data_IF_359322872172
#
_entry.id   IF_359322872172
#
_cell.length_a   1.000
_cell.length_b   1.000
_cell.length_c   1.000
_cell.angle_alpha   90.00
_cell.angle_beta   90.00
_cell.angle_gamma   90.00
#
_symmetry.space_group_name_H-M   'P 1'
#
loop_
_entity.id
_entity.type
_entity.pdbx_description
1 polymer ?
#
# COMPACT_ATOMS: atom_id res chain seq x y z
N UNK A 1 8.22 16.43 -9.84
CA UNK A 1 7.15 15.64 -10.43
C UNK A 1 7.77 14.49 -9.49
N UNK A 2 6.53 13.40 -8.05
CA UNK A 2 7.20 13.33 -7.04
C UNK A 2 7.60 11.69 -7.84
N UNK A 3 9.12 11.06 -7.63
CA UNK A 3 9.66 10.22 -7.35
C UNK A 3 8.16 8.73 -7.01
N UNK A 4 8.16 7.92 -7.86
CA UNK A 4 7.14 7.05 -7.42
C UNK A 4 7.96 6.21 -6.89
N UNK A 5 7.33 5.81 -5.51
CA UNK A 5 8.25 5.38 -4.54
C UNK A 5 7.45 3.87 -4.35
N UNK A 6 8.52 2.99 -4.02
CA UNK A 6 8.22 1.15 -3.40
C UNK A 6 7.13 1.45 -2.31
N UNK A 7 5.86 0.71 -2.21
CA UNK A 7 5.00 0.14 -0.56
C UNK A 7 6.04 -0.70 0.03
N UNK A 8 7.04 -1.48 -0.74
CA UNK A 8 7.62 -1.77 -0.19
C UNK A 8 9.36 -1.36 0.40
N UNK A 9 9.16 -0.61 0.14
CA UNK A 9 10.27 0.35 0.73
C UNK A 9 10.32 0.40 2.16
N UNK A 10 11.93 0.29 2.76
CA UNK A 10 11.49 -0.10 3.95
C UNK A 10 11.49 1.30 4.66
N UNK A 11 11.06 2.17 4.84
CA UNK A 11 10.80 2.94 5.42
C UNK A 11 8.79 3.41 5.25
N UNK A 12 8.25 2.71 4.22
CA UNK A 12 6.97 2.35 4.11
C UNK A 12 6.67 1.53 4.89
N UNK A 13 7.60 0.31 5.03
CA UNK A 13 7.23 -1.06 5.73
C UNK A 13 7.55 -0.50 7.19
N UNK A 14 8.19 0.10 7.54
CA UNK A 14 8.21 0.44 9.18
C UNK A 14 7.79 1.49 9.55
N UNK A 15 6.92 2.04 8.63
CA UNK A 15 5.71 3.00 8.96
C UNK A 15 4.88 2.51 9.70
N UNK A 16 4.60 1.39 8.58
CA UNK A 16 3.05 0.87 8.58
C UNK A 16 3.23 -0.07 9.71
N UNK A 17 4.80 -0.55 10.02
CA UNK A 17 4.26 -2.15 11.07
C UNK A 17 4.26 -1.26 12.37
N UNK A 18 5.29 0.06 12.27
CA UNK A 18 5.17 0.84 13.83
C UNK A 18 3.78 0.77 13.87
N UNK A 19 2.93 1.82 12.71
CA UNK A 19 1.23 2.33 13.05
C UNK A 19 0.55 0.56 13.53
N UNK A 20 0.91 -0.32 12.96
CA UNK A 20 -0.12 -1.91 13.37
C UNK A 20 0.44 -1.92 15.10
N UNK A 21 1.28 -1.66 15.42
CA UNK A 21 2.57 -2.16 16.46
C UNK A 21 1.37 -1.38 17.57
N UNK A 22 1.68 0.09 17.69
CA UNK A 22 1.04 1.02 18.47
C UNK A 22 -0.55 1.23 18.37
N UNK A 23 -1.30 1.14 17.38
CA UNK A 23 -2.60 1.67 17.13
C UNK A 23 -3.87 0.00 16.95
N UNK A 24 -2.85 -0.47 16.45
CA UNK A 24 -3.72 -1.85 16.23
C UNK A 24 -4.53 -2.09 14.89
N UNK A 25 -4.70 -1.36 13.55
CA UNK A 25 -5.09 -1.33 12.89
C UNK A 25 -4.96 -0.21 11.78
N UNK A 26 -4.54 -0.71 10.38
CA UNK A 26 -4.85 0.32 9.34
C UNK A 26 -6.10 0.26 8.22
N UNK A 27 -6.06 1.51 7.49
CA UNK A 27 -7.43 0.75 6.51
C UNK A 27 -6.06 1.13 4.93
N UNK A 28 -6.16 0.01 4.11
CA UNK A 28 -5.70 0.26 2.92
C UNK A 28 -6.92 0.12 1.85
N UNK A 29 -6.23 1.55 0.53
CA UNK A 29 -6.73 1.09 -0.62
C UNK A 29 -6.05 0.37 -1.64
N UNK A 30 -6.35 -0.37 -1.80
CA UNK A 30 -5.36 -1.64 -2.77
C UNK A 30 -6.35 -0.62 -4.73
N UNK A 31 -5.07 -0.28 -5.22
CA UNK A 31 -5.39 0.57 -6.81
C UNK A 31 -4.79 -0.41 -7.84
N UNK A 32 -5.75 -1.37 -8.45
CA UNK A 32 -5.23 -2.23 -9.39
C UNK A 32 -4.80 -1.72 -10.79
N UNK A 33 -3.99 -1.58 -11.35
CA UNK A 33 -3.68 -1.59 -12.92
C UNK A 33 -4.58 -2.02 -13.86
N UNK A 34 -4.51 -3.80 -13.44
CA UNK A 34 -5.16 -4.18 -14.50
C UNK A 34 -6.46 -4.68 -14.00
N UNK A 35 -7.43 -4.96 -15.48
CA UNK A 35 -9.31 -5.17 -14.85
C UNK A 35 -10.06 -4.44 -14.73
N UNK A 36 -9.76 -2.88 -14.91
CA UNK A 36 -11.00 -2.14 -15.03
C UNK A 36 -11.35 -1.93 -13.66
N UNK A 37 -11.15 -2.24 -12.35
CA UNK A 37 -11.68 -2.20 -11.24
C UNK A 37 -11.38 -0.73 -10.45
N UNK A 38 -12.77 -0.90 -10.02
CA UNK A 38 -12.64 0.07 -8.73
C UNK A 38 -11.29 -0.45 -7.66
N UNK A 39 -11.24 0.48 -6.56
CA UNK A 39 -10.07 -0.07 -5.56
C UNK A 39 -11.07 -0.50 -4.56
N UNK A 40 -10.20 -1.77 -4.05
CA UNK A 40 -10.56 -2.47 -2.85
C UNK A 40 -10.41 -1.68 -1.53
N UNK A 41 -11.41 -1.25 -0.86
CA UNK A 41 -10.85 -1.20 0.50
C UNK A 41 -10.83 -2.56 1.64
N UNK A 42 -9.54 -2.21 2.35
CA UNK A 42 -9.18 -3.50 3.14
C UNK A 42 -8.62 -2.69 4.36
N UNK A 43 -8.82 -3.95 5.94
CA UNK A 43 -8.41 -3.33 7.21
C UNK A 43 -7.62 -4.59 7.43
N UNK A 44 -6.95 -4.25 8.03
CA UNK A 44 -5.63 -4.99 8.71
C UNK A 44 -5.23 -4.84 10.09
N UNK A 45 -5.24 -5.51 10.80
CA UNK A 45 -5.26 -5.86 12.31
C UNK A 45 -3.47 -5.85 13.13
N UNK A 46 -2.53 -6.46 11.43
CA UNK A 46 -0.93 -6.68 12.27
C UNK A 46 -0.70 -7.14 10.61
N UNK A 47 0.58 -6.97 10.83
CA UNK A 47 1.81 -6.70 9.52
C UNK A 47 1.72 -7.83 8.55
N UNK A 48 1.91 -9.45 9.47
CA UNK A 48 1.66 -10.63 8.36
C UNK A 48 0.61 -10.40 7.98
N UNK A 49 -0.77 -10.28 8.50
CA UNK A 49 -2.11 -10.08 7.48
C UNK A 49 -1.64 -9.28 6.08
N UNK A 50 -1.44 -8.39 6.67
CA UNK A 50 -1.02 -7.15 5.38
C UNK A 50 -0.05 -7.72 4.47
N UNK A 51 1.02 -8.38 4.81
CA UNK A 51 2.53 -9.01 4.00
C UNK A 51 1.66 -9.86 3.51
N UNK A 52 0.72 -10.96 4.00
CA UNK A 52 0.37 -12.08 3.61
C UNK A 52 -0.59 -12.05 1.93
N UNK A 53 -1.34 -11.03 2.33
CA UNK A 53 -2.09 -10.22 1.47
C UNK A 53 -1.57 -9.67 0.36
N UNK A 54 -0.47 -8.55 0.73
CA UNK A 54 0.73 -7.85 -0.34
C UNK A 54 0.89 -9.72 -1.55
N UNK A 55 1.31 -10.20 -0.82
CA UNK A 55 2.10 -11.34 -1.67
C UNK A 55 0.82 -12.08 -2.35
N UNK A 56 -0.39 -12.00 -2.01
CA UNK A 56 -1.28 -13.58 -2.69
C UNK A 56 -1.93 -12.56 -4.06
N UNK A 57 -2.19 -10.91 -3.62
CA UNK A 57 -2.94 -10.46 -4.15
C UNK A 57 -2.21 -8.99 -5.57
N UNK A 58 -1.78 -8.49 -4.38
CA UNK A 58 -0.67 -7.81 -5.47
C UNK A 58 0.12 -7.63 -6.66
N UNK A 59 0.39 -7.06 -7.85
CA UNK A 59 0.52 -6.87 -8.63
C UNK A 59 1.26 -5.77 -9.41
N UNK A 60 2.74 -6.17 -9.93
CA UNK A 60 3.38 -5.11 -10.68
C UNK A 60 2.53 -4.25 -10.83
N UNK A 61 2.72 -2.73 -10.70
CA UNK A 61 2.26 -1.63 -10.91
C UNK A 61 0.91 -0.98 -10.47
N UNK A 62 0.31 -2.13 -9.42
CA UNK A 62 -0.62 -1.68 -8.91
C UNK A 62 -0.15 -1.05 -7.87
N UNK A 63 -0.64 0.28 -6.85
CA UNK A 63 -0.70 1.62 -5.94
C UNK A 63 -1.80 0.75 -5.15
N UNK A 64 -0.82 1.20 -3.76
CA UNK A 64 -1.53 0.69 -2.29
C UNK A 64 -1.46 2.55 -1.54
N UNK A 65 -2.59 2.36 -1.09
CA UNK A 65 -2.20 3.48 0.10
C UNK A 65 -2.75 3.44 0.94
N UNK A 66 -1.87 3.16 2.38
CA UNK A 66 -2.47 3.21 3.33
C UNK A 66 -2.72 3.85 4.48
N UNK A 67 -3.78 4.27 5.30
CA UNK A 67 -4.26 4.97 5.72
C UNK A 67 -4.44 4.50 7.38
N UNK A 68 -4.51 5.88 8.56
CA UNK A 68 -4.63 4.88 9.88
C UNK A 68 -6.54 5.01 9.72
N UNK A 69 -6.47 4.37 10.41
CA UNK A 69 -8.32 4.02 11.22
C UNK A 69 -8.59 4.79 12.49
N UNK A 70 -9.62 5.42 12.67
CA UNK A 70 -10.30 6.10 11.14
C UNK A 70 -9.54 7.37 10.86
N UNK A 71 -10.19 6.79 9.31
CA UNK A 71 -9.60 7.85 8.24
C UNK A 71 -9.63 9.19 8.78
N UNK A 72 -10.28 10.14 9.13
CA UNK A 72 -10.97 11.26 9.12
C UNK A 72 -9.62 12.13 9.27
N UNK A 73 -8.66 12.33 10.30
CA UNK A 73 -8.13 12.85 10.47
C UNK A 73 -6.64 13.12 10.07
N UNK A 74 -5.67 11.79 9.33
CA UNK A 74 -4.94 11.28 8.80
C UNK A 74 -4.06 11.93 7.63
N UNK A 75 -2.62 12.17 7.39
CA UNK A 75 -2.04 11.83 5.96
C UNK A 75 -1.81 10.28 6.04
N UNK A 76 -1.81 9.62 5.02
CA UNK A 76 -1.24 8.49 4.56
C UNK A 76 -0.04 8.09 5.65
N UNK A 77 -0.16 6.58 6.07
CA UNK A 77 0.80 6.26 6.41
C UNK A 77 2.23 5.51 5.78
N UNK A 78 1.35 5.63 4.95
CA UNK A 78 2.37 4.86 3.29
C UNK A 78 2.33 4.69 2.33
N UNK A 79 2.39 5.14 1.01
CA UNK A 79 1.82 5.07 -0.39
C UNK A 79 2.97 4.74 -1.04
N UNK A 80 2.53 3.28 -1.74
CA UNK A 80 3.66 3.41 -3.16
C UNK A 80 2.96 2.53 -3.96
N UNK A 81 3.85 2.05 -5.16
CA UNK A 81 3.60 0.64 -5.79
C UNK A 81 4.32 0.07 -5.62
N UNK A 82 4.02 -1.41 -6.37
CA UNK A 82 4.29 -3.01 -6.22
C UNK A 82 5.44 -2.50 -7.32
N UNK A 83 6.71 -2.68 -7.56
CA UNK A 83 7.39 -2.54 -8.58
C UNK A 83 7.47 -3.88 -9.37
N UNK A 84 8.09 -3.42 -10.85
CA UNK A 84 8.19 -4.62 -11.69
C UNK A 84 9.22 -5.87 -11.05
N UNK A 85 9.10 -6.68 -11.81
CA UNK A 85 9.90 -8.08 -11.46
C UNK A 85 11.11 -7.55 -11.86
N UNK A 86 11.67 -6.53 -12.04
CA UNK A 86 13.03 -5.64 -12.70
C UNK A 86 13.66 -4.70 -11.27
N UNK A 87 12.43 -4.49 -10.45
CA UNK A 87 12.60 -3.71 -9.25
C UNK A 87 12.16 -2.27 -9.93
N UNK A 88 12.18 -1.89 -10.97
CA UNK A 88 11.52 -0.60 -11.32
C UNK A 88 10.15 -0.19 -11.04
N UNK A 89 9.53 1.01 -11.19
CA UNK A 89 8.43 1.57 -11.10
C UNK A 89 8.19 2.50 -11.94
N UNK A 90 7.14 1.78 -12.32
CA UNK A 90 6.25 3.07 -13.86
C UNK A 90 5.73 4.20 -13.42
N UNK A 91 6.64 5.00 -13.68
CA UNK A 91 5.81 6.20 -13.96
C UNK A 91 4.27 6.46 -14.22
N UNK A 92 3.10 6.94 -13.50
CA UNK A 92 2.02 6.91 -14.69
C UNK A 92 1.08 5.57 -13.93
N UNK A 93 -0.28 5.79 -14.88
CA UNK A 93 -1.13 4.59 -14.46
C UNK A 93 -2.63 5.51 -14.19
N UNK A 94 -3.75 4.72 -13.97
CA UNK A 94 -5.04 5.28 -13.72
C UNK A 94 -5.24 6.05 -12.68
N UNK A 95 -4.13 6.28 -11.62
CA UNK A 95 -4.50 6.29 -9.92
C UNK A 95 -3.00 7.87 -9.63
#
# INVERSE_FOLDING_TARGET
MSKATSIFSAENLDAIRRHLESVGFVSVLHWHLHGARHPTPLAFSDFEAFEGYMKDYAKAGDAIDVWPFPTDNGERIAKGKIPEHDGSILQGGAY
#
